data_IF_596334272390
#
_entry.id   IF_596334272390
#
_cell.length_a   1.000
_cell.length_b   1.000
_cell.length_c   1.000
_cell.angle_alpha   90.00
_cell.angle_beta   90.00
_cell.angle_gamma   90.00
#
_symmetry.space_group_name_H-M   'P 1'
#
loop_
_entity.id
_entity.type
_entity.pdbx_description
1 polymer ?
#
# COMPACT_ATOMS: atom_id res chain seq x y z
N UNK A 1 -16.17 33.74 31.34
CA UNK A 1 -16.12 32.80 29.95
C UNK A 1 -16.48 31.58 30.09
N UNK A 2 -16.99 30.84 29.66
CA UNK A 2 -17.24 29.41 30.10
C UNK A 2 -16.94 28.66 29.03
N UNK A 3 -15.42 27.89 28.87
CA UNK A 3 -15.25 27.12 27.91
C UNK A 3 -16.10 25.75 28.43
N UNK A 4 -16.76 25.41 27.63
CA UNK A 4 -17.60 24.30 27.18
C UNK A 4 -16.66 23.19 26.20
N UNK A 5 -15.61 21.92 27.02
CA UNK A 5 -15.10 21.69 26.54
C UNK A 5 -15.96 20.26 25.79
N UNK A 6 -16.77 20.58 25.01
CA UNK A 6 -17.28 19.56 24.18
C UNK A 6 -16.93 18.47 23.65
N UNK A 7 -16.73 17.27 24.66
CA UNK A 7 -16.48 15.89 23.82
C UNK A 7 -17.61 15.53 22.83
N UNK A 8 -17.43 15.95 21.93
CA UNK A 8 -19.07 15.20 20.70
C UNK A 8 -18.36 13.77 20.82
N UNK A 9 -18.56 13.04 21.24
CA UNK A 9 -18.82 11.50 21.56
C UNK A 9 -19.01 10.94 20.16
N UNK A 10 -17.71 10.76 18.88
CA UNK A 10 -18.17 10.10 17.89
C UNK A 10 -18.80 8.96 18.05
N UNK A 11 -19.80 8.87 16.69
CA UNK A 11 -20.52 7.23 16.57
C UNK A 11 -19.65 6.62 16.02
N UNK A 12 -20.00 5.16 16.44
CA UNK A 12 -19.77 4.01 16.27
C UNK A 12 -20.35 3.25 15.09
N UNK A 13 -19.98 2.10 14.40
CA UNK A 13 -20.16 1.29 13.80
C UNK A 13 -19.37 -0.06 13.55
N UNK A 14 -19.85 -0.85 14.17
CA UNK A 14 -19.48 -2.57 13.66
C UNK A 14 -19.82 -3.52 12.95
N UNK A 15 -18.69 -3.97 12.39
CA UNK A 15 -18.93 -5.26 11.56
C UNK A 15 -18.46 -6.30 11.45
N UNK A 16 -19.10 -7.76 11.49
CA UNK A 16 -18.60 -8.71 11.73
C UNK A 16 -17.26 -9.23 11.08
N UNK A 17 -16.37 -9.99 12.30
CA UNK A 17 -15.07 -10.16 12.34
C UNK A 17 -14.06 -9.01 11.68
N UNK A 18 -14.11 -8.15 11.53
CA UNK A 18 -13.52 -6.50 11.18
C UNK A 18 -13.45 -5.67 12.50
N UNK A 19 -14.84 -5.83 13.10
CA UNK A 19 -14.64 -4.82 14.11
C UNK A 19 -15.54 -3.84 14.07
N UNK A 20 -15.17 -2.71 15.00
CA UNK A 20 -16.03 -1.41 15.14
C UNK A 20 -15.17 -0.52 14.62
N UNK A 21 -15.29 0.58 14.05
CA UNK A 21 -14.81 1.89 13.55
C UNK A 21 -15.74 3.36 14.40
N UNK A 22 -15.02 4.24 14.56
CA UNK A 22 -15.46 5.30 14.93
C UNK A 22 -15.33 6.52 14.08
N UNK A 23 -15.97 7.30 14.08
CA UNK A 23 -15.61 8.64 13.38
C UNK A 23 -15.23 9.81 14.60
N UNK A 24 -15.00 9.41 15.78
CA UNK A 24 -13.91 10.39 17.00
C UNK A 24 -12.46 10.79 16.23
N UNK A 25 -11.99 11.50 16.96
CA UNK A 25 -10.46 11.88 16.89
C UNK A 25 -9.79 10.75 17.06
N UNK A 26 -8.46 10.49 16.49
CA UNK A 26 -8.07 11.30 15.26
C UNK A 26 -8.94 10.98 13.67
N UNK A 27 -9.70 10.08 13.66
CA UNK A 27 -10.75 9.62 12.46
C UNK A 27 -11.01 10.76 11.40
N UNK A 28 -11.97 11.67 12.44
CA UNK A 28 -12.42 12.49 11.83
C UNK A 28 -12.27 14.34 12.58
N UNK A 29 -13.09 15.01 13.00
CA UNK A 29 -13.08 16.62 13.47
C UNK A 29 -11.36 16.65 13.84
N UNK A 30 -11.08 16.52 12.99
CA UNK A 30 -9.40 16.81 12.31
C UNK A 30 -9.28 18.03 11.99
N UNK A 31 -8.15 18.77 11.81
CA UNK A 31 -7.87 19.82 10.16
C UNK A 31 -7.23 19.16 9.36
N UNK A 32 -7.01 18.31 9.22
CA UNK A 32 -6.71 17.03 8.44
C UNK A 32 -7.75 16.42 7.69
N UNK A 33 -8.92 16.13 8.78
CA UNK A 33 -10.02 15.05 8.05
C UNK A 33 -10.95 15.75 8.88
N UNK A 34 -11.63 16.91 7.95
CA UNK A 34 -12.49 17.86 8.99
C UNK A 34 -14.38 17.42 8.48
N UNK A 35 -14.43 16.16 8.02
CA UNK A 35 -16.08 15.26 8.21
C UNK A 35 -15.96 14.08 8.69
N UNK A 36 -16.65 14.05 9.97
CA UNK A 36 -17.00 13.26 10.51
C UNK A 36 -17.45 12.17 9.95
N UNK A 37 -17.21 11.18 8.96
CA UNK A 37 -17.75 10.27 7.99
C UNK A 37 -17.60 8.47 8.96
N UNK A 38 -18.55 7.84 8.93
CA UNK A 38 -18.13 6.21 9.22
C UNK A 38 -18.06 5.34 8.23
N UNK A 39 -17.35 4.38 8.47
CA UNK A 39 -16.93 3.48 6.60
C UNK A 39 -18.29 3.07 6.30
N UNK A 40 -18.11 2.59 5.19
CA UNK A 40 -19.56 1.79 4.55
C UNK A 40 -19.58 0.41 4.68
N UNK A 41 -20.66 0.08 4.87
CA UNK A 41 -20.52 -1.89 5.24
C UNK A 41 -19.78 -2.39 4.31
N UNK A 42 -18.67 -4.00 4.66
CA UNK A 42 -18.71 -4.49 3.89
C UNK A 42 -19.08 -5.00 2.35
N UNK A 43 -20.90 -5.37 3.11
CA UNK A 43 -21.52 -5.93 2.01
C UNK A 43 -21.80 -4.55 0.52
N UNK A 44 -21.86 -2.83 0.85
CA UNK A 44 -21.52 -1.86 0.63
C UNK A 44 -20.13 -1.86 -0.07
N UNK A 45 -19.43 -2.10 0.40
CA UNK A 45 -17.52 -1.95 -0.23
C UNK A 45 -17.47 -3.04 -1.45
N UNK A 46 -17.61 -4.40 -0.93
CA UNK A 46 -18.18 -5.50 -2.01
C UNK A 46 -16.58 -5.75 -2.30
N UNK A 47 -15.78 -5.94 -1.29
CA UNK A 47 -14.23 -5.85 -1.36
C UNK A 47 -13.94 -7.67 -1.95
N UNK A 48 -13.92 -7.64 -3.06
CA UNK A 48 -13.48 -8.96 -3.83
C UNK A 48 -11.90 -9.00 -4.16
N UNK A 49 -11.44 -10.45 -4.09
CA UNK A 49 -9.98 -10.85 -3.79
C UNK A 49 -9.72 -12.11 -5.58
N UNK A 50 -9.24 -11.35 -6.23
CA UNK A 50 -8.97 -12.06 -7.57
C UNK A 50 -7.50 -12.70 -7.61
N UNK A 51 -7.58 -14.26 -7.48
CA UNK A 51 -6.20 -14.65 -7.56
C UNK A 51 -5.89 -14.91 -9.32
N UNK A 52 -4.51 -14.84 -8.97
CA UNK A 52 -3.91 -15.30 -9.86
C UNK A 52 -2.68 -15.96 -9.66
N UNK A 53 -2.32 -16.51 -10.58
CA UNK A 53 -0.84 -17.50 -10.31
C UNK A 53 -0.25 -17.98 -12.04
N UNK A 54 0.72 -18.68 -11.89
CA UNK A 54 1.33 -19.36 -12.88
C UNK A 54 0.75 -20.22 -13.84
N UNK A 55 -0.26 -20.81 -13.23
CA UNK A 55 -1.25 -21.72 -13.66
C UNK A 55 -2.23 -21.31 -14.61
N UNK A 56 -2.89 -20.93 -13.98
CA UNK A 56 -3.84 -19.31 -14.62
C UNK A 56 -3.72 -17.54 -14.48
N UNK A 57 -2.94 -17.52 -15.57
CA UNK A 57 -2.31 -15.92 -15.13
C UNK A 57 -3.13 -15.17 -16.24
N UNK A 58 -4.05 -14.88 -17.08
CA UNK A 58 -4.99 -14.52 -17.83
C UNK A 58 -6.12 -14.84 -17.14
N UNK A 59 -6.25 -15.19 -16.73
CA UNK A 59 -8.24 -15.48 -15.90
C UNK A 59 -8.00 -15.71 -14.13
N UNK A 60 -8.50 -14.88 -13.74
CA UNK A 60 -8.72 -15.13 -12.34
C UNK A 60 -9.45 -16.14 -11.81
N UNK A 61 -9.14 -16.72 -10.59
CA UNK A 61 -10.19 -17.50 -9.20
C UNK A 61 -10.53 -16.53 -8.35
N UNK A 62 -11.82 -16.42 -8.19
CA UNK A 62 -12.45 -15.53 -6.75
C UNK A 62 -12.22 -16.31 -5.82
N UNK A 63 -11.47 -15.28 -4.62
CA UNK A 63 -11.50 -16.39 -3.30
C UNK A 63 -12.43 -15.30 -2.16
N UNK A 64 -12.54 -16.45 -1.20
CA UNK A 64 -12.95 -15.30 0.14
C UNK A 64 -12.06 -15.85 0.94
N UNK A 65 -12.04 -14.54 1.86
CA UNK A 65 -11.49 -14.59 3.42
C UNK A 65 -12.92 -15.42 4.12
N UNK A 66 -13.82 -15.34 3.92
CA UNK A 66 -15.51 -16.01 4.53
C UNK A 66 -14.84 -17.42 4.93
N UNK A 67 -14.92 -17.78 3.15
CA UNK A 67 -15.32 -19.23 3.06
C UNK A 67 -14.11 -20.07 2.01
N UNK A 68 -13.34 -20.59 3.22
CA UNK A 68 -12.03 -21.14 2.92
C UNK A 68 -11.90 -22.02 2.02
N UNK A 69 -12.78 -23.19 1.75
CA UNK A 69 -13.18 -23.49 0.29
C UNK A 69 -12.95 -23.37 -1.19
N UNK A 70 -13.26 -21.43 -0.82
CA UNK A 70 -12.98 -21.32 -2.42
C UNK A 70 -11.54 -21.10 -2.34
N UNK A 71 -10.46 -21.26 -1.40
CA UNK A 71 -9.13 -20.90 -1.47
C UNK A 71 -8.51 -22.43 -1.56
N UNK A 72 -9.09 -23.40 -1.05
CA UNK A 72 -8.31 -24.83 -1.27
C UNK A 72 -9.16 -25.35 -2.57
N UNK A 73 -10.37 -24.79 -3.31
CA UNK A 73 -10.42 -25.39 -4.47
C UNK A 73 -9.29 -24.17 -5.45
N UNK A 74 -9.09 -23.60 -5.10
CA UNK A 74 -7.91 -22.84 -5.88
C UNK A 74 -6.49 -22.30 -6.66
N UNK A 75 -5.84 -22.39 -7.46
CA UNK A 75 -4.34 -22.40 -7.22
C UNK A 75 -3.79 -21.84 -6.59
N UNK A 76 -4.13 -21.32 -5.45
CA UNK A 76 -3.33 -21.06 -4.29
C UNK A 76 -2.25 -21.92 -3.62
N UNK A 77 -1.13 -21.66 -3.14
CA UNK A 77 0.06 -22.18 -2.95
C UNK A 77 0.54 -21.68 -1.42
N UNK A 78 0.00 -22.49 -0.23
CA UNK A 78 0.48 -21.94 0.83
C UNK A 78 1.95 -21.51 0.94
N UNK A 79 3.07 -22.48 0.05
CA UNK A 79 4.14 -22.29 0.46
C UNK A 79 5.05 -21.49 -0.75
N UNK A 80 4.15 -20.57 -1.62
CA UNK A 80 4.47 -19.62 -2.16
C UNK A 80 4.44 -18.23 -2.20
N UNK A 81 5.46 -17.26 -2.24
CA UNK A 81 5.11 -15.85 -1.62
C UNK A 81 3.76 -15.78 -2.60
N UNK A 82 2.95 -15.28 -1.60
CA UNK A 82 1.48 -13.87 -1.97
C UNK A 82 1.79 -12.71 -1.93
N UNK A 83 1.10 -11.94 -3.49
CA UNK A 83 1.54 -10.56 -3.30
C UNK A 83 0.58 -9.99 -3.34
N UNK A 84 -0.60 -9.29 -2.73
CA UNK A 84 -1.38 -8.56 -2.42
C UNK A 84 -1.45 -7.02 -3.81
N UNK A 85 -2.31 -6.71 -4.38
CA UNK A 85 -2.68 -5.21 -5.20
C UNK A 85 -3.39 -5.06 -4.75
N UNK A 86 -3.60 -3.04 -4.38
CA UNK A 86 -4.72 -2.66 -3.77
C UNK A 86 -4.68 -1.46 -4.86
N UNK A 87 -5.93 -1.04 -5.55
CA UNK A 87 -6.16 -0.04 -6.37
C UNK A 87 -6.18 0.97 -5.55
N UNK A 88 -6.30 2.29 -6.39
CA UNK A 88 -6.50 3.67 -5.38
C UNK A 88 -7.94 3.94 -6.05
N UNK A 89 -8.42 5.02 -5.66
CA UNK A 89 -9.29 6.08 -6.00
C UNK A 89 -10.13 6.20 -7.34
N UNK A 90 -10.88 5.48 -7.84
CA UNK A 90 -11.42 5.05 -9.15
C UNK A 90 -11.28 4.24 -10.13
N UNK A 91 -10.08 3.48 -9.51
CA UNK A 91 -10.02 2.01 -9.81
C UNK A 91 -10.13 0.87 -9.83
N UNK A 92 -10.29 -0.20 -10.50
CA UNK A 92 -11.15 -1.28 -10.38
C UNK A 92 -10.10 -2.38 -10.66
N UNK A 93 -10.01 -3.76 -10.04
CA UNK A 93 -9.18 -4.56 -9.76
C UNK A 93 -8.46 -5.43 -11.63
N UNK A 94 -9.62 -5.32 -12.03
CA UNK A 94 -9.60 -5.73 -13.35
C UNK A 94 -9.20 -4.91 -14.65
N UNK A 95 -8.66 -3.21 -14.14
CA UNK A 95 -7.89 -2.59 -15.22
C UNK A 95 -7.03 -3.11 -15.45
N UNK A 96 -6.26 -1.94 -16.44
CA UNK A 96 -5.19 -3.35 -17.36
C UNK A 96 -4.02 -2.72 -16.22
N UNK A 97 -3.64 -1.42 -15.48
CA UNK A 97 -2.51 -1.42 -14.39
C UNK A 97 -2.23 -2.81 -13.76
N UNK A 98 -3.09 -3.20 -12.42
CA UNK A 98 -3.29 -3.95 -11.77
C UNK A 98 -2.95 -5.52 -12.11
N UNK A 99 -3.42 -5.65 -13.19
CA UNK A 99 -3.56 -6.92 -14.31
C UNK A 99 -2.01 -6.68 -14.61
N UNK A 100 -1.28 -5.77 -15.43
CA UNK A 100 -0.15 -5.85 -15.69
C UNK A 100 1.14 -5.89 -15.06
N UNK A 101 0.87 -5.13 -13.95
CA UNK A 101 1.58 -5.55 -12.74
C UNK A 101 1.61 -6.91 -11.75
N UNK A 102 0.44 -7.68 -11.94
CA UNK A 102 0.08 -9.30 -11.75
C UNK A 102 1.38 -10.04 -12.75
N UNK A 103 0.71 -9.86 -14.01
CA UNK A 103 1.63 -10.68 -14.87
C UNK A 103 3.10 -10.41 -14.72
N UNK A 104 3.62 -9.08 -15.15
CA UNK A 104 4.81 -8.65 -14.54
C UNK A 104 5.51 -9.49 -13.38
N UNK A 105 4.50 -9.43 -12.23
CA UNK A 105 4.78 -9.74 -10.86
C UNK A 105 5.11 -11.55 -10.75
N UNK A 106 4.63 -12.22 -11.72
CA UNK A 106 4.16 -14.16 -12.56
C UNK A 106 5.38 -14.29 -13.04
N UNK A 107 6.07 -13.34 -13.90
CA UNK A 107 6.97 -13.33 -15.01
C UNK A 107 8.41 -12.79 -14.45
N UNK A 108 8.36 -11.87 -13.24
CA UNK A 108 9.60 -11.60 -12.53
C UNK A 108 9.88 -12.17 -11.70
N UNK A 109 11.36 -12.67 -12.06
CA UNK A 109 12.04 -14.08 -11.12
C UNK A 109 13.46 -12.80 -10.09
N UNK A 110 12.26 -11.87 -9.49
CA UNK A 110 13.05 -11.32 -8.60
C UNK A 110 13.83 -11.54 -7.58
N UNK A 111 15.20 -12.36 -7.56
CA UNK A 111 15.43 -13.25 -6.51
C UNK A 111 15.78 -12.45 -5.14
N UNK A 112 14.66 -11.87 -5.05
CA UNK A 112 14.77 -11.32 -3.65
C UNK A 112 13.66 -11.83 -3.12
N UNK A 113 14.39 -12.00 -1.64
CA UNK A 113 14.15 -12.52 -0.73
C UNK A 113 12.88 -11.82 0.89
N UNK A 114 12.16 -11.50 0.48
CA UNK A 114 10.50 -10.73 0.87
C UNK A 114 10.29 -12.29 1.97
N UNK A 115 9.01 -11.98 2.87
CA UNK A 115 8.39 -12.92 3.63
C UNK A 115 7.38 -13.17 2.83
N UNK A 116 6.65 -14.36 2.54
CA UNK A 116 5.52 -14.96 2.62
C UNK A 116 4.54 -13.80 1.87
N UNK A 117 4.55 -12.83 2.56
CA UNK A 117 2.82 -12.12 2.12
C UNK A 117 3.85 -10.43 2.19
N UNK A 118 3.68 -9.91 0.77
CA UNK A 118 3.86 -8.71 0.48
C UNK A 118 2.31 -7.80 -0.21
N UNK A 119 2.40 -6.54 0.49
CA UNK A 119 1.28 -6.13 -0.25
C UNK A 119 1.77 -4.62 -0.53
N UNK A 120 1.30 -4.34 -1.49
CA UNK A 120 1.48 -3.08 -2.74
C UNK A 120 0.05 -2.56 -2.73
N UNK A 121 -0.05 -0.84 -2.49
CA UNK A 121 -1.47 -0.35 -2.88
C UNK A 121 -0.59 0.88 -3.66
N UNK A 122 -1.71 1.23 -4.40
CA UNK A 122 -1.81 2.27 -5.44
C UNK A 122 -2.11 3.74 -4.47
N UNK A 123 -2.37 4.94 -4.19
CA UNK A 123 -3.43 5.92 -3.87
C UNK A 123 -3.77 5.37 -2.65
N UNK A 124 -4.89 5.35 -2.60
CA UNK A 124 -5.76 5.09 -2.00
C UNK A 124 -5.54 4.07 -1.30
N UNK A 125 -4.93 3.23 -2.17
CA UNK A 125 -4.56 1.24 -1.68
C UNK A 125 -3.64 1.16 -1.07
N UNK A 126 -2.34 2.54 -1.30
CA UNK A 126 -1.21 2.09 0.00
C UNK A 126 -1.81 2.82 1.15
N UNK A 127 -2.88 3.33 1.53
CA UNK A 127 -3.30 3.42 3.02
C UNK A 127 -4.33 2.16 3.59
N UNK A 128 -4.83 1.40 2.35
CA UNK A 128 -5.50 0.23 2.53
C UNK A 128 -4.39 -0.72 3.06
N UNK A 129 -3.36 -1.00 2.54
CA UNK A 129 -1.90 -1.85 2.46
C UNK A 129 -1.58 -1.47 4.27
N UNK A 130 -1.75 -0.45 4.26
CA UNK A 130 -1.01 -0.07 5.51
C UNK A 130 -2.21 0.01 6.94
N UNK A 131 -3.45 -0.14 6.59
CA UNK A 131 -4.15 -0.73 7.61
C UNK A 131 -4.41 -2.39 7.81
N UNK A 132 -4.03 -2.69 6.60
CA UNK A 132 -3.94 -3.96 6.82
C UNK A 132 -3.28 -4.76 7.33
N UNK A 133 -1.63 -3.82 7.16
CA UNK A 133 -0.25 -4.36 7.63
C UNK A 133 -0.89 -4.51 9.49
N UNK A 134 -1.28 -3.17 9.82
CA UNK A 134 -1.64 -2.86 11.45
C UNK A 134 -2.23 -4.03 11.71
N UNK A 135 -3.38 -4.43 11.12
CA UNK A 135 -4.17 -5.59 11.66
C UNK A 135 -3.62 -7.57 11.95
N UNK A 136 -2.77 -7.28 10.41
CA UNK A 136 -2.22 -8.97 10.28
C UNK A 136 -0.54 -8.76 10.64
N UNK A 137 -0.15 -9.14 12.12
CA UNK A 137 1.17 -10.21 12.11
C UNK A 137 1.53 -11.04 11.02
N UNK A 138 2.33 -10.51 10.01
CA UNK A 138 2.89 -11.48 9.58
C UNK A 138 3.32 -10.50 8.09
N UNK A 139 2.44 -9.55 7.95
CA UNK A 139 3.10 -8.52 6.60
C UNK A 139 4.16 -8.35 6.99
N UNK A 140 5.37 -8.31 5.92
CA UNK A 140 6.41 -8.14 6.23
C UNK A 140 7.28 -6.91 5.16
N UNK A 141 6.13 -6.27 4.39
CA UNK A 141 6.55 -5.27 3.53
C UNK A 141 4.95 -4.54 2.72
N UNK A 142 5.19 -3.65 3.07
CA UNK A 142 4.38 -2.56 2.04
C UNK A 142 4.89 -1.82 0.70
N UNK A 143 4.30 -1.41 -0.17
CA UNK A 143 5.09 -0.44 -1.45
C UNK A 143 3.88 0.45 -1.47
N UNK A 144 3.92 1.92 -1.94
CA UNK A 144 3.44 2.43 -2.58
C UNK A 144 3.78 3.37 -3.71
N UNK A 145 3.27 3.55 -4.41
CA UNK A 145 3.87 4.78 -5.72
C UNK A 145 3.10 6.00 -6.37
N UNK A 146 3.41 6.43 -7.16
CA UNK A 146 2.65 7.74 -8.06
C UNK A 146 4.42 8.11 -8.79
N UNK A 147 3.53 9.62 -9.94
CA UNK A 147 4.40 9.86 -10.86
C UNK A 147 5.19 10.70 -10.29
N UNK A 148 6.31 10.61 -10.98
CA UNK A 148 7.19 11.72 -10.50
C UNK A 148 8.53 12.74 -12.03
N UNK A 149 8.65 13.54 -11.44
CA UNK A 149 9.55 14.74 -12.89
C UNK A 149 10.94 14.56 -11.95
N UNK A 150 11.65 14.77 -13.40
CA UNK A 150 13.23 14.75 -12.22
C UNK A 150 13.66 16.57 -12.14
N UNK A 151 14.32 16.32 -10.80
CA UNK A 151 14.76 17.98 -10.14
C UNK A 151 13.46 18.68 -9.16
N UNK A 152 12.73 17.82 -9.38
CA UNK A 152 11.73 18.39 -8.19
C UNK A 152 11.04 17.31 -7.42
N UNK A 153 11.34 18.20 -5.94
CA UNK A 153 10.66 17.53 -4.44
C UNK A 153 9.11 17.07 -4.82
N UNK A 154 8.97 16.30 -4.05
CA UNK A 154 7.77 15.48 -3.96
C UNK A 154 7.57 15.16 -2.54
N UNK A 155 6.30 15.35 -1.88
CA UNK A 155 5.68 14.99 -0.60
C UNK A 155 4.63 13.88 -0.78
N UNK A 156 4.98 12.75 -0.72
CA UNK A 156 3.84 11.89 -0.71
C UNK A 156 3.47 11.18 1.06
N UNK A 157 2.04 12.07 1.23
CA UNK A 157 1.93 11.59 2.59
C UNK A 157 1.20 9.64 2.32
N UNK A 158 2.27 8.63 2.69
CA UNK A 158 1.71 7.70 3.12
C UNK A 158 0.96 7.50 4.71
N UNK A 159 -0.09 7.74 5.14
CA UNK A 159 -0.52 7.96 6.73
C UNK A 159 -0.43 6.31 6.24
N UNK A 160 0.69 5.49 7.43
CA UNK A 160 0.58 4.45 8.01
C UNK A 160 0.02 4.54 9.21
N UNK A 161 -1.29 4.21 9.52
CA UNK A 161 -2.21 3.79 10.26
C UNK A 161 -1.41 3.03 11.55
N UNK A 162 -0.40 2.48 11.49
CA UNK A 162 0.34 1.75 11.95
C UNK A 162 1.64 1.91 12.41
N UNK A 163 2.30 1.95 13.06
CA UNK A 163 3.68 2.21 13.58
C UNK A 163 4.98 1.12 13.29
N UNK A 164 5.46 1.37 12.15
CA UNK A 164 6.10 0.41 11.30
C UNK A 164 7.75 0.65 11.98
N UNK A 165 7.97 0.79 12.99
CA UNK A 165 8.89 1.20 13.22
C UNK A 165 9.78 2.06 13.22
N UNK A 166 11.41 2.26 13.56
CA UNK A 166 12.25 3.14 12.46
C UNK A 166 12.58 2.56 11.52
N UNK A 167 12.54 2.77 10.17
CA UNK A 167 12.90 2.46 8.91
C UNK A 167 14.77 2.47 9.16
N UNK A 168 15.08 1.02 8.28
CA UNK A 168 16.37 0.52 8.39
C UNK A 168 16.72 0.40 6.66
N UNK A 169 15.66 1.08 5.34
CA UNK A 169 15.85 1.32 4.41
C UNK A 169 14.53 1.78 3.66
N UNK A 170 15.10 2.42 2.83
CA UNK A 170 14.19 2.92 1.57
C UNK A 170 14.77 2.22 0.16
N UNK A 171 13.61 1.70 -0.97
CA UNK A 171 13.77 1.30 -2.25
C UNK A 171 12.99 1.64 -3.57
N UNK A 172 13.36 2.26 -4.29
CA UNK A 172 12.65 2.94 -5.45
C UNK A 172 12.64 1.38 -6.46
N UNK A 173 11.59 1.80 -7.17
CA UNK A 173 11.52 0.99 -8.63
C UNK A 173 11.26 2.59 -9.47
N UNK A 174 12.28 2.36 -10.57
CA UNK A 174 11.76 3.68 -11.53
C UNK A 174 11.29 3.00 -13.25
N UNK A 175 10.26 3.86 -13.14
CA UNK A 175 9.72 4.01 -14.94
C UNK A 175 9.23 4.62 -15.39
N UNK A 176 9.85 4.82 -16.75
CA UNK A 176 10.33 6.11 -17.58
C UNK A 176 9.08 5.73 -18.66
N UNK A 177 7.80 6.79 -18.47
CA UNK A 177 6.97 6.73 -19.73
C UNK A 177 7.47 7.66 -20.66
N UNK A 178 9.15 8.56 -20.93
CA UNK A 178 9.24 8.93 -22.19
C UNK A 178 9.98 8.07 -22.85
N UNK A 179 9.59 7.09 -23.98
CA UNK A 179 11.15 7.10 -25.05
C UNK A 179 11.93 7.32 -25.29
N UNK A 180 12.87 7.19 -24.51
CA UNK A 180 14.46 7.83 -24.26
C UNK A 180 15.27 6.83 -24.83
N UNK A 181 15.77 7.03 -26.36
CA UNK A 181 16.89 6.16 -26.86
C UNK A 181 18.07 6.01 -25.76
N UNK A 182 18.40 7.00 -25.16
CA UNK A 182 19.78 7.14 -23.98
C UNK A 182 19.54 6.50 -23.29
N UNK A 183 18.75 5.52 -22.85
CA UNK A 183 18.04 4.58 -21.63
C UNK A 183 18.39 5.24 -20.25
N UNK A 184 18.63 6.64 -20.14
CA UNK A 184 18.62 7.39 -18.73
C UNK A 184 18.69 6.62 -17.62
N UNK A 185 19.77 6.88 -16.92
CA UNK A 185 19.39 6.05 -15.13
C UNK A 185 18.98 7.27 -14.42
N UNK A 186 18.06 7.05 -13.74
CA UNK A 186 17.21 7.46 -12.65
C UNK A 186 17.67 7.38 -11.29
N UNK A 187 17.30 7.83 -10.08
CA UNK A 187 17.72 7.80 -9.18
C UNK A 187 17.07 8.86 -7.67
N UNK A 188 16.67 8.58 -6.55
CA UNK A 188 16.09 9.76 -5.63
C UNK A 188 17.76 9.98 -4.64
N UNK A 189 18.31 11.25 -4.63
CA UNK A 189 19.31 11.64 -4.04
C UNK A 189 18.80 11.19 -2.41
N UNK A 190 17.57 12.35 -2.16
CA UNK A 190 17.11 11.56 -0.72
C UNK A 190 15.92 11.49 -0.78
N UNK A 191 15.72 10.86 0.61
CA UNK A 191 14.22 10.20 1.00
C UNK A 191 13.79 10.92 2.34
N UNK A 192 13.15 11.54 2.68
CA UNK A 192 12.79 11.69 4.22
C UNK A 192 11.45 11.63 4.46
N UNK A 193 11.26 10.70 5.95
CA UNK A 193 10.08 10.37 6.25
C UNK A 193 9.84 10.97 7.68
N UNK A 194 8.77 11.13 7.75
CA UNK A 194 8.64 12.21 8.97
C UNK A 194 7.10 11.05 9.42
N UNK A 195 7.68 10.69 11.01
CA UNK A 195 7.13 9.84 11.59
C UNK A 195 5.45 10.64 12.43
N UNK A 196 4.19 10.86 11.80
CA UNK A 196 3.08 10.74 12.24
C UNK A 196 3.06 11.12 14.00
N UNK A 197 3.57 9.99 14.43
CA UNK A 197 3.40 10.14 16.45
C UNK A 197 4.33 11.12 16.72
N UNK A 198 5.79 11.63 16.71
CA UNK A 198 6.38 12.22 17.14
C UNK A 198 6.58 13.34 16.35
N UNK A 199 6.51 13.48 15.32
CA UNK A 199 7.16 14.39 14.21
C UNK A 199 8.88 14.24 13.44
N UNK A 200 8.94 13.20 14.39
CA UNK A 200 10.75 12.52 14.19
C UNK A 200 10.51 12.80 12.91
N UNK A 201 12.02 13.18 12.33
CA UNK A 201 12.39 12.81 10.12
C UNK A 201 13.40 12.09 11.23
N UNK A 202 13.25 11.14 9.49
CA UNK A 202 14.68 10.41 8.89
C UNK A 202 14.69 10.17 7.89
N UNK A 203 16.41 10.31 7.58
CA UNK A 203 16.70 10.94 5.79
C UNK A 203 17.31 9.16 5.63
N UNK A 204 16.82 9.34 4.30
CA UNK A 204 17.42 8.31 3.38
C UNK A 204 18.36 8.85 2.27
N UNK A 205 19.97 8.39 2.05
CA UNK A 205 20.39 8.76 0.72
C UNK A 205 20.87 8.32 0.28
N UNK A 206 20.95 8.35 -1.15
CA UNK A 206 22.08 7.66 -2.37
C UNK A 206 22.36 8.52 -3.16
N UNK A 207 24.00 8.01 -3.40
CA UNK A 207 24.04 8.69 -4.93
C UNK A 207 23.77 8.15 -6.08
N UNK A 208 23.18 6.56 -5.94
CA UNK A 208 23.39 5.90 -7.13
C UNK A 208 22.01 5.82 -8.10
N UNK A 209 22.82 5.80 -9.30
CA UNK A 209 21.32 5.74 -9.76
C UNK A 209 21.34 4.52 -10.85
N UNK A 210 20.11 4.11 -11.04
CA UNK A 210 19.21 3.29 -11.62
C UNK A 210 18.93 3.05 -12.95
N UNK A 211 19.25 1.86 -13.93
CA UNK A 211 18.46 1.92 -15.14
C UNK A 211 16.88 1.73 -14.66
N UNK A 212 15.60 1.97 -15.51
CA UNK A 212 14.24 1.23 -15.57
C UNK A 212 14.19 -0.06 -14.78
N UNK A 213 13.11 -0.22 -14.10
CA UNK A 213 13.04 -2.00 -13.47
C UNK A 213 13.97 -2.59 -12.64
N UNK A 214 15.16 -1.62 -11.99
CA UNK A 214 15.99 -1.53 -11.01
C UNK A 214 15.66 -1.07 -9.55
N UNK A 215 16.55 -1.79 -8.80
CA UNK A 215 16.07 -1.52 -7.67
C UNK A 215 17.11 -0.61 -7.08
N UNK A 216 16.80 0.58 -6.85
CA UNK A 216 17.55 1.95 -6.16
C UNK A 216 17.04 1.43 -4.47
N UNK A 217 18.29 1.67 -3.77
CA UNK A 217 18.09 1.53 -2.25
C UNK A 217 19.07 2.41 -1.39
N UNK A 218 18.28 3.70 -0.81
CA UNK A 218 18.62 4.17 -0.26
C UNK A 218 18.77 4.12 1.57
N UNK A 219 20.13 4.30 2.01
CA UNK A 219 20.34 3.74 3.32
C UNK A 219 20.48 5.03 4.30
N UNK A 220 19.82 4.96 5.64
CA UNK A 220 20.08 6.03 6.66
C UNK A 220 21.27 6.70 6.13
N UNK A 221 21.11 7.93 6.37
CA UNK A 221 22.03 8.95 6.66
C UNK A 221 21.40 10.43 8.22
#
# INVERSE_FOLDING_TARGET
MICLSGHSAGGEVCYDRIGCFTNGVPWASTLQRPIAKLPWSPETINVRFLLFTKSNPNNFQEVNAVDASTISASNFGASRKTRFIIHGYSAKAEDSWPMDMCKAMLESQFNYNPANIHVIGHSLGAHAAGEAGKRSRGIARITGGGYIKPGSSYTAHIDVESNVGPLNRIKFVWNNDTINPLFPTLGASSATIQYGKDGKTSTFCSNDTVREEVLQTLNPC
#
